data_IF_774804919868
#
_entry.id   IF_774804919868
#
_cell.length_a   1.000
_cell.length_b   1.000
_cell.length_c   1.000
_cell.angle_alpha   90.00
_cell.angle_beta   90.00
_cell.angle_gamma   90.00
#
_symmetry.space_group_name_H-M   'P 1'
#
loop_
_entity.id
_entity.type
_entity.pdbx_description
1 polymer ?
#
# COMPACT_ATOMS: atom_id res chain seq x y z
N UNK A 1 23.76 1.98 -0.85
CA UNK A 1 23.44 0.53 0.04
C UNK A 1 21.85 0.48 -0.16
N UNK A 2 21.59 -1.06 -0.81
CA UNK A 2 20.05 -1.21 -0.95
C UNK A 2 19.17 -1.59 0.17
N UNK A 3 17.98 -1.59 -0.22
CA UNK A 3 16.81 -2.45 0.32
C UNK A 3 17.22 -4.05 1.12
N UNK A 4 18.02 -4.57 0.02
CA UNK A 4 18.81 -6.11 0.74
C UNK A 4 19.58 -6.04 1.92
N UNK A 5 20.15 -4.92 2.23
CA UNK A 5 20.97 -4.27 3.23
C UNK A 5 20.71 -4.06 4.27
N UNK A 6 19.44 -3.69 4.37
CA UNK A 6 18.43 -3.38 5.74
C UNK A 6 18.26 -4.03 6.15
N UNK A 7 17.36 -5.44 5.43
CA UNK A 7 16.94 -6.43 5.45
C UNK A 7 17.78 -7.42 5.78
N UNK A 8 18.82 -7.83 5.64
CA UNK A 8 20.08 -8.19 6.29
C UNK A 8 20.72 -7.80 7.34
N UNK A 9 20.57 -6.60 7.70
CA UNK A 9 21.46 -6.41 9.15
C UNK A 9 20.63 -6.46 10.12
N UNK A 10 19.07 -6.93 10.00
CA UNK A 10 18.03 -7.05 10.91
C UNK A 10 18.20 -9.06 10.96
N UNK A 11 19.22 -9.57 10.63
CA UNK A 11 18.95 -10.38 10.06
C UNK A 11 18.14 -11.61 9.18
N UNK A 12 17.17 -10.77 8.25
CA UNK A 12 16.84 -11.57 7.05
C UNK A 12 17.76 -11.85 6.50
N UNK A 13 17.11 -13.11 5.83
CA UNK A 13 18.03 -14.28 4.63
C UNK A 13 17.19 -13.98 3.04
N UNK A 14 18.60 -13.68 2.03
CA UNK A 14 17.80 -12.98 1.08
C UNK A 14 17.75 -14.62 0.71
N UNK A 15 17.00 -15.01 -0.64
CA UNK A 15 16.46 -16.27 -1.11
C UNK A 15 16.22 -16.11 -2.47
N UNK A 16 16.75 -16.75 -2.91
CA UNK A 16 16.52 -16.81 -4.73
C UNK A 16 14.96 -17.19 -5.30
N UNK A 17 13.90 -17.48 -4.48
CA UNK A 17 12.78 -18.37 -4.74
C UNK A 17 11.78 -18.55 -3.63
N UNK A 18 10.86 -18.45 -3.67
CA UNK A 18 10.02 -18.89 -2.23
C UNK A 18 10.48 -20.50 -2.26
N UNK A 19 9.90 -21.06 -0.46
CA UNK A 19 9.64 -22.05 -0.43
C UNK A 19 8.94 -22.93 -1.19
N UNK A 20 9.29 -23.37 -1.73
CA UNK A 20 7.56 -25.15 -2.55
C UNK A 20 6.70 -23.97 -3.43
N UNK A 21 6.22 -24.60 -4.45
CA UNK A 21 5.26 -23.66 -4.91
C UNK A 21 4.14 -24.17 -4.51
N UNK A 22 3.30 -23.07 -4.05
CA UNK A 22 2.14 -23.56 -3.37
C UNK A 22 0.70 -23.58 -4.22
N UNK A 23 -0.41 -24.68 -4.16
CA UNK A 23 -1.21 -24.36 -4.66
C UNK A 23 -2.18 -23.50 -4.77
N UNK A 24 -2.75 -23.20 -6.14
CA UNK A 24 -4.03 -22.01 -5.70
C UNK A 24 -4.53 -21.96 -4.57
N UNK A 25 -5.14 -23.20 -4.08
CA UNK A 25 -5.53 -23.52 -3.15
C UNK A 25 -5.02 -22.94 -1.95
N UNK A 26 -3.77 -23.48 -1.32
CA UNK A 26 -2.83 -23.12 -0.41
C UNK A 26 -2.97 -21.48 -0.18
N UNK A 27 -2.68 -20.82 -1.30
CA UNK A 27 -2.59 -19.49 -1.37
C UNK A 27 -3.97 -18.50 -1.09
N UNK A 28 -5.36 -18.97 -1.62
CA UNK A 28 -6.25 -18.45 -1.22
C UNK A 28 -6.95 -18.53 0.59
N UNK A 29 -6.59 -19.94 0.99
CA UNK A 29 -6.79 -20.60 2.51
C UNK A 29 -6.11 -20.14 3.26
N UNK A 30 -4.50 -20.27 3.23
CA UNK A 30 -3.32 -20.08 4.22
C UNK A 30 -2.72 -19.10 3.81
N UNK A 31 -3.03 -17.47 3.41
CA UNK A 31 -1.69 -16.68 3.04
C UNK A 31 -0.93 -16.28 4.30
N UNK A 32 -1.17 -16.28 5.59
CA UNK A 32 -0.85 -15.60 6.84
C UNK A 32 0.57 -16.78 7.27
N UNK A 33 0.31 -17.71 7.01
CA UNK A 33 0.92 -18.85 7.51
C UNK A 33 2.46 -18.71 6.74
N UNK A 34 2.31 -18.96 5.49
CA UNK A 34 3.16 -18.52 4.40
C UNK A 34 4.03 -16.82 4.83
N UNK A 35 3.32 -16.01 4.90
CA UNK A 35 3.99 -15.37 5.33
C UNK A 35 4.77 -15.01 6.19
N UNK A 36 4.56 -15.63 7.42
CA UNK A 36 5.93 -15.73 8.40
C UNK A 36 7.39 -16.16 8.14
N UNK A 37 7.08 -16.82 6.73
CA UNK A 37 8.80 -17.73 6.43
C UNK A 37 9.26 -16.95 5.05
N UNK A 38 7.93 -16.23 4.60
CA UNK A 38 9.03 -15.38 3.33
C UNK A 38 8.03 -14.27 3.12
N UNK A 39 9.32 -12.76 2.95
CA UNK A 39 8.83 -11.39 2.88
C UNK A 39 9.17 -11.48 1.14
N UNK A 40 8.25 -10.68 0.06
CA UNK A 40 8.36 -10.59 -1.03
C UNK A 40 8.59 -8.79 -1.27
N UNK A 41 9.82 -8.47 -1.86
CA UNK A 41 9.80 -7.21 -2.50
C UNK A 41 9.64 -7.10 -3.80
N UNK A 42 8.66 -6.57 -4.57
CA UNK A 42 8.83 -6.09 -5.67
C UNK A 42 8.66 -4.94 -6.33
N UNK A 43 9.89 -5.11 -7.11
CA UNK A 43 10.44 -3.33 -7.89
C UNK A 43 9.67 -3.18 -9.26
N UNK A 44 9.31 -2.02 -9.17
CA UNK A 44 7.99 -2.20 -11.22
C UNK A 44 8.91 -0.54 -11.13
N UNK A 45 8.50 -0.33 -13.02
CA UNK A 45 9.22 0.69 -12.91
C UNK A 45 7.88 1.21 -13.29
N UNK A 46 8.51 3.02 -12.52
CA UNK A 46 7.11 3.61 -12.76
C UNK A 46 6.90 5.17 -13.68
N UNK A 47 6.27 5.60 -13.34
CA UNK A 47 6.41 6.77 -14.49
C UNK A 47 7.67 7.36 -14.03
N UNK A 48 8.21 8.14 -15.58
CA UNK A 48 9.86 8.60 -15.71
C UNK A 48 10.11 9.14 -14.09
N UNK A 49 11.33 8.71 -13.31
CA UNK A 49 11.71 9.57 -12.37
C UNK A 49 11.68 8.41 -10.91
N UNK A 50 9.80 7.75 -11.54
CA UNK A 50 9.62 7.01 -9.94
C UNK A 50 9.92 5.15 -10.25
N UNK A 51 9.83 4.92 -8.80
CA UNK A 51 10.30 3.41 -8.77
C UNK A 51 9.28 2.82 -8.05
N UNK A 52 8.15 2.31 -8.52
CA UNK A 52 7.27 1.60 -7.26
C UNK A 52 7.53 0.56 -6.72
N UNK A 53 7.55 0.36 -4.93
CA UNK A 53 7.89 -0.77 -4.22
C UNK A 53 6.78 -1.15 -3.82
N UNK A 54 6.27 -2.45 -3.96
CA UNK A 54 5.08 -3.10 -3.71
C UNK A 54 5.89 -4.28 -2.21
N UNK A 55 5.42 -4.35 -1.05
CA UNK A 55 6.16 -5.20 -0.08
C UNK A 55 4.98 -5.97 0.01
N UNK A 56 5.17 -7.54 0.15
CA UNK A 56 4.13 -8.10 1.48
C UNK A 56 5.30 -8.59 2.64
N UNK A 57 4.71 -8.64 3.72
CA UNK A 57 3.92 -7.60 4.13
C UNK A 57 4.09 -6.47 3.72
N UNK A 58 2.63 -5.69 3.62
CA UNK A 58 2.08 -4.71 2.71
C UNK A 58 3.18 -3.34 4.01
N UNK A 59 3.03 -3.89 5.14
CA UNK A 59 3.71 -2.50 6.23
C UNK A 59 5.42 -3.15 6.03
N UNK A 60 5.99 -3.61 4.88
CA UNK A 60 7.13 -3.87 5.62
C UNK A 60 8.20 -2.51 5.77
N UNK A 61 8.34 -1.70 4.88
CA UNK A 61 8.70 -0.76 4.65
C UNK A 61 8.37 0.31 5.86
N UNK A 62 7.63 -0.08 6.49
CA UNK A 62 6.72 0.94 7.57
C UNK A 62 7.29 0.54 8.85
N UNK A 63 7.46 -0.63 9.27
CA UNK A 63 8.95 -0.95 11.02
C UNK A 63 9.58 -0.94 10.78
N UNK A 64 10.12 -1.10 11.53
CA UNK A 64 11.77 -1.18 12.08
C UNK A 64 12.20 -2.47 12.83
N UNK A 65 13.53 -2.84 13.01
CA UNK A 65 13.58 -3.53 14.27
C UNK A 65 13.47 -2.51 15.46
N UNK A 66 13.37 -3.43 16.43
CA UNK A 66 13.23 -2.77 17.99
C UNK A 66 14.41 -2.25 18.32
N UNK A 67 15.42 -2.19 17.58
CA UNK A 67 16.87 -1.52 17.82
C UNK A 67 17.46 -0.63 17.26
N UNK A 68 16.17 0.08 16.44
CA UNK A 68 16.34 0.80 15.25
C UNK A 68 15.74 2.35 15.87
N UNK A 69 15.79 3.73 15.61
CA UNK A 69 14.74 4.49 15.83
C UNK A 69 13.67 5.03 14.79
N UNK A 70 14.00 4.71 13.28
CA UNK A 70 13.91 5.00 12.22
C UNK A 70 12.63 3.47 11.44
N UNK A 71 11.53 4.21 10.99
CA UNK A 71 11.38 3.19 9.65
C UNK A 71 12.19 2.65 8.42
N UNK A 72 12.25 1.34 7.85
CA UNK A 72 12.94 0.79 6.79
C UNK A 72 12.73 1.99 5.95
N UNK A 73 12.15 3.08 5.62
CA UNK A 73 11.71 3.60 4.29
C UNK A 73 12.42 4.58 4.91
N UNK A 74 12.60 5.76 5.62
CA UNK A 74 13.57 6.15 6.18
C UNK A 74 14.83 6.28 6.11
N UNK A 75 15.68 4.69 6.25
CA UNK A 75 16.56 4.31 6.02
C UNK A 75 17.26 4.28 4.32
N UNK A 76 16.15 3.38 3.55
CA UNK A 76 16.22 3.70 2.79
C UNK A 76 16.37 4.86 1.94
N UNK A 77 15.53 5.52 1.93
CA UNK A 77 15.33 7.20 1.75
C UNK A 77 16.97 7.84 1.66
N UNK A 78 17.39 8.10 3.42
CA UNK A 78 19.07 8.21 3.28
C UNK A 78 19.87 6.87 2.12
N UNK A 79 19.90 6.27 2.44
CA UNK A 79 21.33 5.45 1.75
C UNK A 79 20.77 5.50 0.25
N UNK A 80 19.84 5.55 -0.66
CA UNK A 80 19.95 6.24 -2.13
C UNK A 80 19.88 7.71 -2.28
N UNK A 81 20.10 8.83 -1.30
CA UNK A 81 19.39 10.03 -1.31
C UNK A 81 18.36 10.68 -2.47
N UNK A 82 17.04 9.76 -2.16
CA UNK A 82 16.11 10.31 -2.68
C UNK A 82 14.77 10.61 -1.85
N UNK A 83 14.14 11.35 -1.88
CA UNK A 83 12.26 11.07 -1.17
C UNK A 83 11.38 10.11 -1.59
N UNK A 84 10.85 9.38 -0.72
CA UNK A 84 9.61 8.45 -0.93
C UNK A 84 8.93 8.48 0.22
N UNK A 85 7.63 8.21 -0.37
CA UNK A 85 6.24 7.84 0.35
C UNK A 85 5.80 6.67 0.09
N UNK A 86 4.71 6.62 1.21
CA UNK A 86 4.21 4.67 1.87
C UNK A 86 3.02 5.28 1.68
N UNK A 87 1.84 4.69 0.60
CA UNK A 87 0.71 5.19 1.09
C UNK A 87 -0.17 3.88 1.40
N UNK A 88 -0.58 3.46 2.61
CA UNK A 88 -1.76 2.35 2.98
C UNK A 88 -2.98 2.53 2.51
N UNK A 89 -3.37 2.44 1.25
CA UNK A 89 -4.88 2.44 1.37
C UNK A 89 -6.05 1.52 1.79
N UNK A 90 -6.48 1.54 2.54
CA UNK A 90 -7.91 0.27 3.35
C UNK A 90 -9.05 1.06 2.64
N UNK A 91 -9.75 -0.23 2.86
CA UNK A 91 -11.25 -0.01 2.22
C UNK A 91 -11.93 1.26 3.83
N UNK A 92 -11.09 1.16 4.82
CA UNK A 92 -11.68 1.87 6.00
C UNK A 92 -10.91 2.44 7.06
N UNK A 93 -9.74 2.85 6.09
CA UNK A 93 -8.57 3.45 6.82
C UNK A 93 -7.38 3.89 6.13
N UNK A 94 -6.64 4.67 5.72
CA UNK A 94 -5.33 5.18 4.85
C UNK A 94 -4.16 5.88 5.93
N UNK A 95 -2.93 5.79 5.26
CA UNK A 95 -2.05 6.35 6.17
C UNK A 95 -0.71 6.76 4.82
N UNK A 96 -0.48 7.99 4.99
CA UNK A 96 0.87 8.34 4.31
C UNK A 96 1.81 8.39 5.08
N UNK A 97 2.88 7.76 4.74
CA UNK A 97 4.04 7.68 5.47
C UNK A 97 4.98 8.86 4.33
N UNK A 98 5.53 10.16 4.60
CA UNK A 98 6.59 10.58 4.03
C UNK A 98 8.04 9.96 4.58
N UNK A 99 9.21 10.04 3.50
CA UNK A 99 10.19 9.79 4.40
C UNK A 99 11.33 11.19 2.98
N UNK A 100 12.02 11.92 3.85
CA UNK A 100 12.81 12.81 2.72
C UNK A 100 13.91 11.81 3.02
N UNK A 101 15.50 12.55 1.78
CA UNK A 101 16.58 11.98 1.51
C UNK A 101 17.69 11.96 2.56
N UNK A 102 16.94 12.69 3.98
CA UNK A 102 17.56 12.73 4.91
C UNK A 102 17.68 11.93 6.31
N UNK A 103 16.27 11.54 5.81
CA UNK A 103 16.14 10.84 7.11
C UNK A 103 14.67 11.18 7.97
N UNK A 104 14.36 12.72 7.84
CA UNK A 104 12.94 12.68 7.95
C UNK A 104 11.44 12.31 7.83
N UNK A 105 10.95 12.04 9.11
CA UNK A 105 9.54 10.90 8.59
C UNK A 105 8.36 12.19 8.93
N UNK A 106 6.94 11.79 8.36
CA UNK A 106 5.86 12.57 8.29
C UNK A 106 4.70 11.50 8.26
N UNK A 107 4.08 11.48 9.03
CA UNK A 107 2.69 10.66 9.14
C UNK A 107 1.35 10.91 9.32
N UNK A 108 1.15 11.11 8.31
CA UNK A 108 -0.81 11.16 8.12
C UNK A 108 -1.89 10.51 8.14
N UNK A 109 -2.92 10.57 8.11
CA UNK A 109 -3.64 9.44 7.98
C UNK A 109 -5.10 9.64 9.15
N UNK A 110 -5.97 8.91 8.34
CA UNK A 110 -7.24 8.17 9.34
C UNK A 110 -7.13 7.03 9.40
N UNK A 111 -7.30 6.39 10.86
CA UNK A 111 -6.96 5.18 11.38
C UNK A 111 -7.98 5.10 12.94
N UNK A 112 -8.41 4.37 12.75
CA UNK A 112 -9.54 3.91 14.36
C UNK A 112 -7.98 3.34 15.15
N UNK A 113 -8.53 3.15 16.70
CA UNK A 113 -7.42 3.16 17.63
C UNK A 113 -7.13 1.55 17.88
N UNK A 114 -7.83 0.43 17.27
CA UNK A 114 -7.45 -0.87 16.93
C UNK A 114 -6.02 -0.79 16.07
N UNK A 115 -6.12 -0.14 14.71
CA UNK A 115 -5.17 0.17 14.12
C UNK A 115 -4.00 0.78 14.21
N UNK A 116 -4.15 1.83 15.38
CA UNK A 116 -2.87 2.71 15.52
C UNK A 116 -1.55 1.89 15.93
N UNK A 117 -1.93 0.86 16.85
CA UNK A 117 -1.02 0.13 17.62
C UNK A 117 -0.48 -1.13 16.58
N UNK A 118 -0.90 -1.22 15.18
CA UNK A 118 -0.78 -2.19 14.40
C UNK A 118 0.62 -2.02 13.46
N UNK A 119 0.33 -0.55 13.26
CA UNK A 119 1.16 0.14 12.19
C UNK A 119 1.91 1.32 12.79
N UNK A 120 3.32 1.45 12.09
CA UNK A 120 4.35 2.19 12.38
C UNK A 120 5.13 1.96 13.56
N UNK A 121 4.27 2.30 14.60
CA UNK A 121 5.22 2.12 16.28
C UNK A 121 5.28 3.84 16.20
N UNK A 122 4.92 4.86 15.38
CA UNK A 122 5.32 6.28 15.40
C UNK A 122 3.85 6.62 15.73
N UNK A 123 3.66 8.37 15.39
CA UNK A 123 2.72 8.68 15.68
C UNK A 123 2.15 9.10 14.64
N UNK A 124 0.98 9.33 14.49
CA UNK A 124 0.06 9.11 13.05
C UNK A 124 -0.45 10.87 13.33
N UNK A 125 -0.10 11.70 12.66
CA UNK A 125 -0.91 13.14 12.93
C UNK A 125 -2.22 12.51 12.16
N UNK A 126 -3.56 12.69 13.25
CA UNK A 126 -4.77 12.35 12.74
C UNK A 126 -5.62 14.07 12.21
N UNK A 127 -4.38 15.06 12.37
CA UNK A 127 -5.32 16.87 11.70
C UNK A 127 -5.03 16.81 10.59
N UNK A 128 -3.64 15.73 10.30
CA UNK A 128 -3.35 15.80 9.08
C UNK A 128 -4.07 14.74 8.12
N UNK A 129 -5.12 15.05 7.28
CA UNK A 129 -5.98 14.76 6.07
C UNK A 129 -4.80 14.63 5.10
N UNK A 130 -4.27 13.39 4.20
CA UNK A 130 -2.93 12.52 3.32
C UNK A 130 -2.91 13.49 2.55
N UNK A 131 -2.16 14.98 2.95
CA UNK A 131 -1.57 15.82 2.63
C UNK A 131 0.03 15.79 2.68
N UNK A 132 1.14 16.00 1.41
CA UNK A 132 2.55 16.08 1.46
C UNK A 132 2.15 16.95 2.44
N UNK A 133 3.21 16.99 3.39
CA UNK A 133 4.10 17.87 4.63
C UNK A 133 5.68 18.14 4.14
N UNK A 134 6.45 17.01 4.21
CA UNK A 134 7.60 16.81 3.88
C UNK A 134 7.86 16.66 2.52
N UNK A 135 7.10 16.56 1.46
CA UNK A 135 8.29 15.67 0.06
C UNK A 135 7.32 17.12 -0.75
N UNK A 136 8.66 17.72 -1.39
CA UNK A 136 8.16 18.12 -2.58
C UNK A 136 8.00 17.56 -3.66
N UNK A 137 6.08 16.97 -3.89
CA UNK A 137 5.89 16.19 -5.61
C UNK A 137 5.00 17.09 -6.25
N UNK A 138 5.18 16.64 -7.57
CA UNK A 138 4.34 16.95 -8.45
C UNK A 138 3.05 18.00 -8.09
N UNK A 139 2.54 18.68 -8.63
CA UNK A 139 1.24 19.74 -7.95
C UNK A 139 -0.13 17.93 -8.17
N UNK A 140 -0.37 17.91 -9.51
CA UNK A 140 -0.75 16.81 -9.92
C UNK A 140 -1.59 15.60 -8.88
N UNK A 141 0.20 15.26 -8.31
CA UNK A 141 0.34 14.58 -7.36
C UNK A 141 -0.65 14.63 -5.78
N UNK A 142 0.16 16.26 -5.75
CA UNK A 142 -0.20 16.90 -4.53
C UNK A 142 -1.59 16.82 -4.52
N UNK A 143 -2.76 17.53 -5.58
CA UNK A 143 -3.95 17.63 -6.03
C UNK A 143 -5.01 15.95 -5.53
N UNK A 144 -4.35 15.11 -5.99
CA UNK A 144 -5.45 13.49 -5.81
C UNK A 144 -5.01 13.23 -4.19
N UNK A 145 -3.78 13.98 -3.43
CA UNK A 145 -3.91 12.81 -2.29
C UNK A 145 -4.64 14.14 -0.97
N UNK A 146 -5.07 15.40 -1.47
CA UNK A 146 -5.53 16.44 -0.73
C UNK A 146 -7.06 15.92 -0.37
N UNK A 147 -7.50 15.96 0.96
CA UNK A 147 -8.75 15.48 1.59
C UNK A 147 -10.20 16.44 0.82
N UNK A 148 -10.59 15.92 0.58
CA UNK A 148 -11.78 16.48 -0.18
C UNK A 148 -12.59 18.00 0.98
N UNK A 149 -12.67 19.02 0.12
CA UNK A 149 -13.17 20.01 0.66
C UNK A 149 -14.70 19.74 1.49
N UNK A 150 -15.43 20.31 2.17
CA UNK A 150 -16.46 20.03 2.93
C UNK A 150 -17.80 20.76 1.46
N UNK A 151 -17.44 21.39 0.49
CA UNK A 151 -18.01 21.36 -0.39
C UNK A 151 -18.35 20.21 -1.48
N UNK A 152 -17.09 19.58 -2.12
CA UNK A 152 -16.90 17.95 -2.51
C UNK A 152 -17.35 16.63 -1.72
N UNK A 153 -17.52 16.60 -0.17
CA UNK A 153 -18.28 15.95 0.05
C UNK A 153 -19.88 16.77 0.21
N UNK A 154 -20.21 17.90 0.51
CA UNK A 154 -21.33 18.04 0.27
C UNK A 154 -22.05 17.25 -1.01
N UNK A 155 -21.31 17.90 -2.30
CA UNK A 155 -21.93 17.51 -3.44
C UNK A 155 -22.09 16.27 -3.87
N UNK A 156 -20.78 15.26 -3.08
CA UNK A 156 -21.27 13.79 -2.95
C UNK A 156 -22.35 13.77 -2.27
N UNK A 157 -22.62 13.91 -1.47
CA UNK A 157 -23.96 13.36 -0.46
C UNK A 157 -25.38 14.04 -1.51
N UNK A 158 -25.29 14.84 -2.08
CA UNK A 158 -26.41 15.00 -2.57
C UNK A 158 -26.83 14.64 -3.64
N UNK A 159 -25.55 14.22 -4.78
CA UNK A 159 -25.35 13.01 -5.89
C UNK A 159 -25.82 11.93 -5.60
N UNK A 160 -25.67 11.49 -4.18
CA UNK A 160 -25.85 9.64 -3.54
C UNK A 160 -27.35 9.88 -3.61
N UNK A 161 -28.12 11.28 -2.79
CA UNK A 161 -29.64 10.88 -3.32
C UNK A 161 -30.49 11.24 -4.35
N UNK A 162 -29.51 12.15 -5.25
CA UNK A 162 -30.35 11.53 -6.68
C UNK A 162 -30.07 10.36 -7.51
N UNK A 163 -29.19 9.96 -7.11
CA UNK A 163 -28.47 8.31 -7.39
C UNK A 163 -29.71 7.14 -6.57
N UNK A 164 -30.03 7.49 -5.50
CA UNK A 164 -31.42 6.59 -4.53
C UNK A 164 -32.48 7.51 -5.48
N UNK A 165 -33.00 8.30 -5.72
CA UNK A 165 -34.24 8.68 -6.10
C UNK A 165 -34.37 7.75 -7.70
N UNK A 166 -33.35 8.14 -8.08
CA UNK A 166 -32.90 7.53 -10.09
C UNK A 166 -32.99 6.00 -9.54
N UNK A 167 -33.07 5.21 -8.51
CA UNK A 167 -33.10 3.47 -8.63
C UNK A 167 -34.16 3.22 -8.06
N UNK A 168 -35.26 4.41 -7.29
CA UNK A 168 -36.64 4.07 -6.82
C UNK A 168 -37.55 3.87 -8.05
N UNK A 169 -37.21 5.03 -8.94
CA UNK A 169 -37.78 5.35 -10.51
C UNK A 169 -37.69 4.10 -11.80
N UNK A 170 -36.97 3.48 -11.09
CA UNK A 170 -36.63 2.11 -12.53
C UNK A 170 -36.04 2.54 -13.78
N UNK A 171 -35.32 3.59 -13.86
CA UNK A 171 -34.38 3.99 -14.57
C UNK A 171 -33.15 3.29 -14.77
N UNK A 172 -32.57 3.28 -16.19
CA UNK A 172 -31.33 1.81 -16.25
C UNK A 172 -30.23 2.00 -14.68
N UNK A 173 -30.74 0.74 -14.60
CA UNK A 173 -29.88 0.39 -13.43
C UNK A 173 -28.48 0.32 -13.19
N UNK A 174 -28.21 0.11 -15.12
CA UNK A 174 -26.20 -0.12 -14.73
C UNK A 174 -25.59 1.03 -14.47
N UNK A 175 -26.16 2.50 -15.04
CA UNK A 175 -25.18 3.51 -14.60
C UNK A 175 -25.55 3.99 -13.25
N UNK A 176 -26.77 4.11 -12.67
CA UNK A 176 -26.89 4.20 -11.27
C UNK A 176 -26.07 3.48 -10.45
N UNK A 177 -25.98 2.38 -10.33
CA UNK A 177 -25.11 1.30 -9.16
C UNK A 177 -23.81 1.30 -10.07
N UNK A 178 -23.26 1.79 -10.94
CA UNK A 178 -21.47 1.48 -11.67
C UNK A 178 -21.14 3.50 -10.36
N UNK A 179 -22.10 4.31 -11.01
CA UNK A 179 -22.01 5.70 -10.08
C UNK A 179 -21.77 5.70 -9.07
N UNK A 180 -23.13 5.08 -8.23
CA UNK A 180 -23.09 5.30 -6.58
C UNK A 180 -22.02 4.05 -6.02
N UNK A 181 -21.34 3.01 -6.49
CA UNK A 181 -20.37 2.05 -6.41
C UNK A 181 -18.66 2.59 -6.24
N UNK A 182 -18.78 4.03 -7.39
CA UNK A 182 -17.96 4.81 -7.18
C UNK A 182 -17.77 6.02 -6.41
N UNK A 183 -18.75 6.83 -6.15
CA UNK A 183 -19.06 7.84 -5.06
C UNK A 183 -18.94 7.22 -3.39
N UNK A 184 -19.36 5.96 -2.93
CA UNK A 184 -19.64 5.03 -1.60
C UNK A 184 -17.93 4.89 -1.56
N UNK A 185 -16.90 4.75 -2.72
CA UNK A 185 -15.65 4.29 -2.31
C UNK A 185 -15.07 4.74 -1.15
N UNK A 186 -13.89 3.93 -0.77
CA UNK A 186 -13.41 4.90 0.10
C UNK A 186 -12.22 6.04 0.28
N UNK A 187 -12.08 7.12 0.72
CA UNK A 187 -11.38 7.69 0.16
C UNK A 187 -10.06 7.63 -0.79
N UNK A 188 -9.17 6.85 0.74
CA UNK A 188 -8.07 6.07 0.35
C UNK A 188 -7.68 5.50 -0.98
N UNK A 189 -8.77 4.76 -0.71
CA UNK A 189 -8.95 3.95 -2.53
C UNK A 189 -9.14 4.70 -3.87
N UNK A 190 -9.91 5.67 -3.90
CA UNK A 190 -9.62 6.92 -4.77
C UNK A 190 -8.50 7.34 -5.13
N UNK A 191 -7.68 7.67 -3.98
CA UNK A 191 -6.23 8.13 -3.53
C UNK A 191 -5.60 7.35 -4.63
N UNK A 192 -5.43 6.23 -4.60
CA UNK A 192 -4.89 5.08 -5.14
C UNK A 192 -4.90 5.08 -6.24
N UNK A 193 -6.30 4.77 -6.66
CA UNK A 193 -6.53 4.73 -8.20
C UNK A 193 -6.13 5.76 -9.02
N UNK A 194 -6.18 7.42 -8.52
CA UNK A 194 -6.00 8.51 -8.98
C UNK A 194 -4.44 8.83 -9.19
N UNK A 195 -3.58 8.13 -8.33
CA UNK A 195 -2.11 7.96 -8.04
C UNK A 195 -1.60 7.15 -9.48
N UNK A 196 -2.80 6.41 -9.52
CA UNK A 196 -1.89 5.25 -10.90
C UNK A 196 -1.99 5.78 -12.21
N UNK A 197 -2.55 6.65 -12.83
CA UNK A 197 -1.70 7.25 -14.17
C UNK A 197 -0.49 8.05 -14.32
N UNK A 198 -0.57 8.85 -12.68
CA UNK A 198 0.73 9.61 -12.72
C UNK A 198 2.15 9.08 -11.98
N UNK A 199 1.66 7.45 -11.78
CA UNK A 199 2.86 6.84 -10.90
C UNK A 199 3.23 5.78 -11.69
N UNK A 200 2.11 5.10 -12.55
CA UNK A 200 2.18 3.94 -13.53
C UNK A 200 1.71 3.88 -14.69
N UNK A 201 2.24 3.02 -14.77
CA UNK A 201 1.98 3.12 -16.70
C UNK A 201 0.76 1.54 -17.15
N UNK A 202 0.81 0.70 -15.60
CA UNK A 202 0.32 -0.76 -15.95
C UNK A 202 -0.51 -0.92 -14.89
N UNK A 203 -2.09 -1.26 -14.93
CA UNK A 203 -2.69 -2.17 -14.69
C UNK A 203 -2.84 -2.93 -14.04
N UNK A 204 -1.75 -4.05 -14.18
CA UNK A 204 -1.25 -5.16 -14.08
C UNK A 204 -0.56 -5.44 -12.56
N UNK A 205 0.09 -4.25 -11.50
CA UNK A 205 0.46 -4.10 -10.66
C UNK A 205 0.41 -3.09 -9.74
N UNK A 206 -1.03 -2.10 -9.96
CA UNK A 206 -1.44 -1.43 -9.43
C UNK A 206 -2.36 -1.72 -8.46
N UNK A 207 -3.08 -2.50 -9.27
CA UNK A 207 -4.37 -3.44 -8.23
C UNK A 207 -4.23 -4.72 -7.75
N UNK A 208 -3.07 -4.68 -6.85
CA UNK A 208 -3.16 -5.77 -5.94
C UNK A 208 -3.70 -6.32 -5.30
N UNK A 209 -4.93 -5.55 -5.39
CA UNK A 209 -6.13 -5.98 -4.35
C UNK A 209 -6.70 -6.98 -5.03
N UNK A 210 -7.10 -7.01 -6.24
CA UNK A 210 -7.79 -8.33 -6.58
C UNK A 210 -6.28 -9.78 -6.45
N UNK A 211 -5.34 -9.17 -6.91
CA UNK A 211 -4.32 -10.34 -6.66
C UNK A 211 -3.14 -9.62 -5.81
N UNK A 212 -2.92 -10.20 -4.69
CA UNK A 212 -1.67 -9.69 -4.27
C UNK A 212 -0.49 -10.12 -4.22
N UNK A 213 0.46 -8.73 -4.11
CA UNK A 213 2.28 -9.29 -5.24
C UNK A 213 2.48 -10.77 -4.30
N UNK A 214 1.93 -11.22 -3.39
CA UNK A 214 2.44 -12.83 -2.66
C UNK A 214 1.55 -13.78 -4.07
N UNK A 215 0.29 -14.00 -4.27
CA UNK A 215 -0.35 -14.29 -5.21
C UNK A 215 0.48 -14.89 -6.28
N UNK A 216 1.09 -13.52 -6.99
CA UNK A 216 1.28 -13.67 -8.41
C UNK A 216 2.87 -13.62 -8.36
N UNK A 217 3.42 -13.76 -7.44
CA UNK A 217 5.19 -14.30 -7.27
C UNK A 217 5.38 -15.52 -6.91
N UNK A 218 3.74 -16.12 -6.51
CA UNK A 218 4.02 -17.79 -6.65
C UNK A 218 3.72 -18.26 -7.81
N UNK A 219 2.52 -17.45 -8.97
CA UNK A 219 1.41 -18.04 -9.66
C UNK A 219 2.29 -17.80 -11.25
N UNK A 220 2.50 -16.03 -11.37
CA UNK A 220 2.63 -15.66 -12.34
C UNK A 220 4.49 -15.29 -12.50
N UNK A 221 5.09 -15.69 -11.66
CA UNK A 221 6.63 -15.10 -11.71
C UNK A 221 7.28 -15.07 -13.01
N UNK A 222 7.28 -15.25 -13.86
CA UNK A 222 8.00 -15.70 -15.09
C UNK A 222 7.17 -14.66 -15.88
N UNK A 223 5.84 -14.06 -15.51
CA UNK A 223 5.21 -13.04 -16.97
C UNK A 223 5.36 -11.37 -15.63
N UNK A 224 5.61 -11.42 -14.65
CA UNK A 224 5.86 -10.44 -13.87
C UNK A 224 7.74 -10.36 -14.27
N UNK A 225 8.28 -10.89 -14.37
CA UNK A 225 9.91 -10.76 -14.80
C UNK A 225 10.05 -10.46 -16.17
N UNK A 226 9.08 -10.68 -16.95
CA UNK A 226 9.15 -10.57 -18.72
C UNK A 226 8.67 -9.05 -18.80
N UNK A 227 7.60 -8.11 -17.82
CA UNK A 227 7.41 -7.51 -17.43
C UNK A 227 8.29 -6.40 -17.02
N UNK A 228 9.86 -6.94 -16.66
CA UNK A 228 10.37 -6.00 -15.89
C UNK A 228 10.23 -5.98 -14.60
N UNK A 229 9.93 -6.24 -13.88
CA UNK A 229 9.10 -6.83 -12.66
C UNK A 229 10.57 -6.79 -11.82
N UNK A 230 11.38 -6.34 -10.86
CA UNK A 230 12.21 -7.39 -10.27
C UNK A 230 12.01 -7.31 -8.63
N UNK A 231 11.77 -8.84 -8.85
CA UNK A 231 11.22 -10.11 -7.51
C UNK A 231 12.73 -9.88 -6.84
N UNK A 232 12.67 -9.55 -5.02
CA UNK A 232 13.27 -10.26 -4.06
C UNK A 232 12.49 -11.11 -3.08
N UNK A 233 12.96 -11.75 -2.89
CA UNK A 233 12.32 -12.79 -1.80
C UNK A 233 13.05 -13.08 -0.49
N UNK A 234 12.81 -12.77 0.79
CA UNK A 234 13.69 -12.99 2.36
C UNK A 234 13.06 -13.81 3.14
N UNK A 235 13.83 -14.79 3.65
CA UNK A 235 13.46 -15.56 4.78
C UNK A 235 13.46 -14.57 6.29
N UNK A 236 12.61 -14.11 6.86
CA UNK A 236 12.24 -13.18 7.92
C UNK A 236 13.13 -13.49 9.45
N UNK A 237 13.94 -13.04 9.69
CA UNK A 237 14.53 -13.32 11.22
C UNK A 237 13.60 -13.88 12.09
N UNK A 238 13.98 -15.07 13.05
CA UNK A 238 13.00 -15.60 13.72
C UNK A 238 12.06 -15.11 14.82
N UNK A 239 12.57 -13.64 15.31
CA UNK A 239 11.96 -12.58 15.82
C UNK A 239 10.66 -11.91 15.61
N UNK A 240 10.74 -11.99 14.05
CA UNK A 240 9.40 -11.55 13.26
C UNK A 240 8.25 -12.48 13.41
N UNK A 241 8.73 -14.05 13.35
CA UNK A 241 7.48 -14.74 13.10
C UNK A 241 6.11 -14.46 14.23
N UNK A 242 7.05 -14.14 15.25
CA UNK A 242 5.99 -13.10 16.08
C UNK A 242 5.10 -12.30 16.01
N UNK A 243 5.42 -11.57 14.95
CA UNK A 243 4.53 -10.24 14.56
C UNK A 243 3.48 -10.48 14.07
N UNK A 244 2.13 -10.44 14.43
CA UNK A 244 0.55 -10.62 13.66
C UNK A 244 1.07 -9.98 12.02
N UNK A 245 0.49 -10.85 11.20
CA UNK A 245 0.15 -10.21 9.99
C UNK A 245 -0.67 -9.62 10.17
N UNK A 246 -1.11 -8.13 9.67
CA UNK A 246 -2.55 -7.71 9.37
C UNK A 246 -3.48 -8.32 8.69
N UNK A 247 -3.45 -9.15 8.17
CA UNK A 247 -4.29 -9.29 7.52
C UNK A 247 -5.84 -9.90 8.26
N UNK A 248 -5.21 -10.20 9.49
CA UNK A 248 -6.61 -10.28 10.67
C UNK A 248 -7.55 -9.04 10.42
N UNK A 249 -7.33 -7.69 9.66
CA UNK A 249 -7.97 -7.06 9.20
C UNK A 249 -8.79 -7.44 7.90
N UNK A 250 -8.25 -7.46 7.16
CA UNK A 250 -9.01 -8.17 5.63
C UNK A 250 -9.69 -9.08 5.73
N UNK A 251 -9.85 -10.47 6.91
CA UNK A 251 -10.61 -11.19 7.03
C UNK A 251 -11.45 -11.21 7.53
N UNK A 252 -11.69 -10.07 8.16
CA UNK A 252 -12.80 -9.42 9.38
C UNK A 252 -13.58 -8.81 8.87
N UNK A 253 -13.50 -8.12 7.68
CA UNK A 253 -14.44 -7.36 6.81
C UNK A 253 -14.72 -7.70 5.40
#
# INVERSE_FOLDING_TARGET
MTITRILELEGCRRISQPPQPLSNEELSNTPWLVLRDVWIVGLFVGAPGWTIVKTQPNELLCRRARSVLSPRLSQLTMQIGCNAFHLGAYDHFGILLEADAVGHIFISGAVDRIEENLFYEEHINKNGYSKFFLLDVPEEIRAVVNAPTPEQEQEKQIRLKQLETLRESQQPLFDVQSETAKLLKGYFRQIDEALEPLLGCSHSYWYLWKNNLFYLAYTQQQQLVADGVRLLYFQPAEHYRHLDPLYEIQAHY
#
